data_IF_619118782693
#
_entry.id   IF_619118782693
#
_cell.length_a   1.000
_cell.length_b   1.000
_cell.length_c   1.000
_cell.angle_alpha   90.00
_cell.angle_beta   90.00
_cell.angle_gamma   90.00
#
_symmetry.space_group_name_H-M   'P 1'
#
loop_
_entity.id
_entity.type
_entity.pdbx_description
1 polymer ?
#
# COMPACT_ATOMS: atom_id res chain seq x y z
N UNK A 1 52.63 -37.52 21.89
CA UNK A 1 51.95 -36.29 22.37
C UNK A 1 51.16 -35.60 21.39
N UNK A 2 50.32 -35.51 20.91
CA UNK A 2 49.78 -34.81 19.64
C UNK A 2 47.80 -35.36 20.19
N UNK A 3 47.21 -34.01 20.75
CA UNK A 3 45.91 -33.89 20.70
C UNK A 3 45.59 -33.01 22.21
N UNK A 4 45.90 -31.81 21.97
CA UNK A 4 45.32 -30.51 22.77
C UNK A 4 44.90 -29.22 21.88
N UNK A 5 45.18 -29.14 20.53
CA UNK A 5 45.17 -27.99 19.64
C UNK A 5 43.70 -27.89 19.18
N UNK A 6 43.04 -29.18 18.83
CA UNK A 6 41.89 -29.37 18.15
C UNK A 6 40.50 -28.68 19.11
N UNK A 7 40.73 -28.70 20.48
CA UNK A 7 39.26 -28.55 21.67
C UNK A 7 39.38 -26.75 21.63
N UNK A 8 40.25 -26.32 21.53
CA UNK A 8 40.45 -24.76 21.50
C UNK A 8 39.75 -23.97 20.37
N UNK A 9 39.94 -24.28 19.21
CA UNK A 9 39.29 -23.60 17.93
C UNK A 9 37.73 -24.43 17.75
N UNK A 10 37.14 -25.65 18.71
CA UNK A 10 36.31 -26.21 18.30
C UNK A 10 35.49 -25.07 19.80
N UNK A 11 35.88 -24.52 20.02
CA UNK A 11 34.95 -23.05 21.50
C UNK A 11 35.33 -22.02 21.34
N UNK A 12 35.85 -21.51 20.01
CA UNK A 12 35.58 -20.32 19.55
C UNK A 12 34.50 -20.05 18.68
N UNK A 13 34.20 -20.89 17.74
CA UNK A 13 33.10 -21.44 16.81
C UNK A 13 31.72 -21.03 17.14
N UNK A 14 31.77 -21.31 18.84
CA UNK A 14 30.03 -21.34 19.70
C UNK A 14 29.77 -19.77 20.29
N UNK A 15 30.67 -19.10 20.24
CA UNK A 15 30.92 -17.87 20.64
C UNK A 15 30.28 -16.63 19.78
N UNK A 16 30.48 -17.02 18.42
CA UNK A 16 29.67 -15.67 17.46
C UNK A 16 28.31 -15.99 16.86
N UNK A 17 27.33 -16.86 18.26
CA UNK A 17 25.49 -16.71 17.51
C UNK A 17 25.40 -15.41 17.70
N UNK A 18 26.04 -14.86 17.16
CA UNK A 18 25.13 -13.04 17.31
C UNK A 18 23.80 -13.84 16.98
N UNK A 19 22.87 -13.43 17.86
CA UNK A 19 21.43 -13.23 17.94
C UNK A 19 21.37 -12.13 16.71
N UNK A 20 20.10 -11.90 16.08
CA UNK A 20 19.80 -11.16 14.73
C UNK A 20 18.87 -10.68 15.70
N UNK A 21 18.92 -9.19 15.73
CA UNK A 21 18.17 -8.56 16.10
C UNK A 21 17.20 -8.08 15.27
N UNK A 22 16.51 -9.20 15.12
CA UNK A 22 15.02 -8.28 14.23
C UNK A 22 14.00 -7.43 15.48
N UNK A 23 13.99 -6.17 14.73
CA UNK A 23 12.76 -5.41 15.52
C UNK A 23 11.44 -5.31 14.62
N UNK A 24 10.13 -4.77 15.17
CA UNK A 24 9.12 -5.32 14.88
C UNK A 24 8.43 -3.50 15.28
N UNK A 25 8.30 -3.21 13.85
CA UNK A 25 7.15 -1.46 14.50
C UNK A 25 5.60 -2.44 13.77
N UNK A 26 5.19 -1.24 14.61
CA UNK A 26 3.23 -1.16 14.05
C UNK A 26 2.83 0.13 14.01
N UNK A 27 2.62 0.49 12.72
CA UNK A 27 2.03 2.03 12.33
C UNK A 27 0.45 1.76 12.01
N UNK A 28 0.27 2.55 12.90
CA UNK A 28 -1.34 2.50 13.16
C UNK A 28 -1.93 3.41 11.80
N UNK A 29 -3.26 2.68 11.85
CA UNK A 29 -3.92 3.39 10.71
C UNK A 29 -3.65 4.98 10.55
N UNK A 30 -3.88 5.98 11.88
CA UNK A 30 -4.05 7.31 11.67
C UNK A 30 -2.56 7.45 11.18
N UNK A 31 -1.26 6.82 11.71
CA UNK A 31 0.04 7.15 11.02
C UNK A 31 -0.08 6.86 9.29
N UNK A 32 -0.95 5.76 9.10
CA UNK A 32 -0.65 5.13 7.94
C UNK A 32 -1.44 6.26 6.73
N UNK A 33 -2.72 6.79 7.46
CA UNK A 33 -3.58 8.01 6.74
C UNK A 33 -2.76 9.26 6.83
N UNK A 34 -1.64 9.18 7.71
CA UNK A 34 -0.39 10.47 7.13
C UNK A 34 0.66 10.33 6.09
N UNK A 35 0.69 9.05 5.98
CA UNK A 35 1.80 8.73 5.24
C UNK A 35 1.13 8.65 3.81
N UNK A 36 0.16 7.62 3.84
CA UNK A 36 -0.70 8.41 2.26
C UNK A 36 -0.99 9.81 1.59
N UNK A 37 -0.75 10.47 2.52
CA UNK A 37 -1.04 12.17 1.79
C UNK A 37 0.09 12.28 1.10
N UNK A 38 1.66 11.47 1.55
CA UNK A 38 3.09 11.87 0.61
C UNK A 38 2.83 11.13 -0.78
N UNK A 39 1.95 10.25 -1.10
CA UNK A 39 1.22 9.48 -2.56
C UNK A 39 0.29 9.98 -3.08
N UNK A 40 -0.38 10.80 -2.52
CA UNK A 40 -1.69 11.69 -3.19
C UNK A 40 -1.42 12.75 -3.47
N UNK A 41 -2.00 13.42 -4.39
CA UNK A 41 -3.34 12.75 -5.36
C UNK A 41 -2.38 11.89 -6.59
N UNK A 42 -2.95 11.02 -6.46
CA UNK A 42 -2.42 9.80 -7.67
C UNK A 42 -3.40 10.41 -8.67
N UNK A 43 -2.77 10.17 -10.20
CA UNK A 43 -3.58 10.55 -11.50
C UNK A 43 -3.20 9.51 -12.05
N UNK A 44 -4.76 8.78 -12.82
CA UNK A 44 -5.00 7.80 -13.60
C UNK A 44 -5.58 7.95 -14.82
N UNK A 45 -5.51 7.21 -15.81
CA UNK A 45 -6.10 7.18 -17.17
C UNK A 45 -6.74 6.23 -17.39
N UNK A 46 -8.23 5.81 -17.20
CA UNK A 46 -9.49 5.06 -17.50
C UNK A 46 -10.08 5.02 -18.91
N UNK A 47 -10.03 4.31 -19.52
CA UNK A 47 -10.69 4.36 -20.69
C UNK A 47 -11.35 5.77 -21.49
N UNK A 48 -10.29 6.74 -21.60
CA UNK A 48 -10.23 8.06 -21.77
C UNK A 48 -11.23 8.82 -20.70
N UNK A 49 -11.17 8.67 -19.59
CA UNK A 49 -11.06 9.74 -18.32
C UNK A 49 -9.78 9.64 -17.80
N UNK A 50 -9.57 10.77 -17.55
CA UNK A 50 -8.34 11.07 -16.59
C UNK A 50 -8.63 11.34 -15.46
N UNK A 51 -8.83 9.97 -14.29
CA UNK A 51 -9.02 10.33 -12.54
C UNK A 51 -7.82 10.85 -11.78
N UNK A 52 -8.21 12.21 -11.26
CA UNK A 52 -7.47 12.16 -9.78
C UNK A 52 -8.12 11.46 -8.61
N UNK A 53 -6.91 10.85 -7.77
CA UNK A 53 -7.80 10.83 -6.46
C UNK A 53 -7.27 11.71 -5.41
N UNK A 54 -7.53 11.91 -4.65
CA UNK A 54 -7.16 13.13 -3.37
C UNK A 54 -7.69 12.48 -1.89
N UNK A 55 -7.29 13.05 -1.20
CA UNK A 55 -8.05 12.38 0.21
C UNK A 55 -8.17 11.73 0.94
N UNK A 56 -7.01 10.81 0.43
CA UNK A 56 -7.29 9.36 0.97
C UNK A 56 -7.41 8.69 2.01
N UNK A 57 -8.26 8.22 2.34
CA UNK A 57 -8.62 7.56 3.95
C UNK A 57 -8.25 5.61 4.03
N UNK A 58 -7.81 5.31 4.91
CA UNK A 58 -7.04 4.08 4.96
C UNK A 58 -7.88 3.38 5.74
N UNK A 59 -8.57 2.28 5.85
CA UNK A 59 -9.34 1.25 6.61
C UNK A 59 -8.54 -0.22 6.67
N UNK A 60 -7.95 -0.70 7.88
CA UNK A 60 -7.29 -2.16 7.42
C UNK A 60 -8.59 -2.96 7.93
N UNK A 61 -8.31 -4.36 7.55
CA UNK A 61 -9.20 -5.67 7.94
C UNK A 61 -8.29 -6.59 8.31
N UNK A 62 -7.82 -6.73 9.66
CA UNK A 62 -7.24 -7.64 10.24
C UNK A 62 -7.00 -8.94 9.69
N UNK A 63 -8.82 -9.32 10.20
CA UNK A 63 -9.74 -10.51 9.76
C UNK A 63 -9.22 -11.23 8.40
N UNK A 64 -9.95 -9.78 7.43
CA UNK A 64 -9.55 -10.75 6.12
C UNK A 64 -8.49 -10.42 5.60
N UNK A 65 -7.36 -9.71 5.98
CA UNK A 65 -6.21 -9.61 5.75
C UNK A 65 -6.35 -8.59 4.67
N UNK A 66 -7.00 -7.43 4.56
CA UNK A 66 -7.94 -6.41 3.99
C UNK A 66 -7.59 -5.13 3.72
N UNK A 67 -7.49 -4.09 2.83
CA UNK A 67 -7.26 -2.90 2.72
C UNK A 67 -8.68 -1.91 2.07
N UNK A 68 -9.32 -1.15 2.44
CA UNK A 68 -10.27 -0.03 2.03
C UNK A 68 -9.72 1.04 1.67
N UNK A 69 -9.14 1.68 0.65
CA UNK A 69 -9.09 2.95 0.89
C UNK A 69 -9.97 3.63 -0.14
N UNK A 70 -10.59 4.51 1.08
CA UNK A 70 -11.68 5.68 0.72
C UNK A 70 -11.24 6.72 -0.17
N UNK A 71 -11.65 7.41 -0.93
CA UNK A 71 -10.90 8.53 -1.55
C UNK A 71 -12.00 9.80 -2.47
N UNK A 72 -11.64 10.67 -2.36
CA UNK A 72 -12.41 11.24 -3.17
C UNK A 72 -11.90 11.60 -5.04
N UNK A 73 -12.48 11.82 -5.73
CA UNK A 73 -12.30 11.38 -7.05
C UNK A 73 -12.60 12.68 -8.32
N UNK A 74 -11.81 13.18 -8.86
CA UNK A 74 -12.22 14.07 -9.95
C UNK A 74 -11.59 13.34 -11.06
N UNK A 75 -12.56 13.19 -11.87
CA UNK A 75 -12.91 12.81 -13.56
C UNK A 75 -12.95 14.15 -14.36
N UNK A 76 -12.07 13.82 -15.88
CA UNK A 76 -12.06 14.67 -16.55
C UNK A 76 -12.25 14.06 -18.07
N UNK A 77 -13.45 14.21 -18.27
CA UNK A 77 -13.63 13.82 -19.78
C UNK A 77 -14.15 14.69 -20.56
N UNK A 78 -13.30 14.75 -22.06
CA UNK A 78 -13.77 15.70 -23.04
C UNK A 78 -13.67 17.32 -22.47
N UNK A 79 -13.10 17.51 -21.32
CA UNK A 79 -12.79 19.08 -20.97
C UNK A 79 -13.78 18.90 -19.75
N UNK A 80 -15.05 18.51 -19.37
CA UNK A 80 -15.65 18.57 -18.77
C UNK A 80 -15.90 17.47 -17.40
N UNK A 81 -16.33 18.15 -16.41
CA UNK A 81 -15.85 18.11 -14.32
C UNK A 81 -16.86 16.68 -14.34
N UNK A 82 -16.23 15.86 -13.26
CA UNK A 82 -16.94 15.04 -12.51
C UNK A 82 -16.29 15.22 -11.05
N UNK A 83 -17.32 14.83 -9.97
CA UNK A 83 -16.87 14.85 -8.98
C UNK A 83 -17.77 13.39 -8.10
N UNK A 84 -16.82 12.53 -7.68
CA UNK A 84 -17.46 11.39 -7.04
C UNK A 84 -16.42 10.97 -5.72
N UNK A 85 -16.73 9.93 -5.32
CA UNK A 85 -16.27 9.45 -3.97
C UNK A 85 -16.29 7.51 -4.39
N UNK A 86 -15.04 6.87 -3.76
CA UNK A 86 -15.26 5.49 -4.27
C UNK A 86 -13.81 4.96 -2.89
N UNK A 87 -14.71 3.79 -3.27
CA UNK A 87 -13.96 2.72 -2.02
C UNK A 87 -13.23 1.70 -2.64
N UNK A 88 -11.85 1.82 -2.50
CA UNK A 88 -10.86 0.57 -3.55
C UNK A 88 -10.71 -0.19 -2.06
N UNK A 89 -10.94 -1.60 -2.65
CA UNK A 89 -11.03 -2.79 -1.61
C UNK A 89 -9.48 -3.47 -2.54
N UNK A 90 -8.68 -3.75 -1.91
CA UNK A 90 -7.88 -4.80 -2.32
C UNK A 90 -6.74 -5.66 -1.26
N UNK A 91 -6.07 -6.31 -1.06
CA UNK A 91 -4.56 -6.93 -0.55
C UNK A 91 -3.72 -6.36 -0.71
N UNK A 92 -2.62 -6.34 0.90
CA UNK A 92 -0.85 -5.57 0.46
C UNK A 92 -0.44 -6.76 0.01
N UNK A 93 0.52 -6.25 -0.94
CA UNK A 93 1.54 -6.95 -2.02
C UNK A 93 2.91 -6.30 -1.04
N UNK A 94 3.78 -7.03 -0.24
CA UNK A 94 5.15 -6.07 -0.17
C UNK A 94 5.97 -7.22 -0.94
N UNK A 95 6.34 -6.15 -1.23
CA UNK A 95 7.99 -7.04 -2.56
C UNK A 95 9.14 -6.57 -1.57
N UNK A 96 10.03 -7.40 -1.16
CA UNK A 96 10.94 -6.97 0.17
C UNK A 96 12.54 -6.71 -1.13
N UNK A 97 11.96 -7.43 -2.17
CA UNK A 97 13.20 -7.25 -3.19
C UNK A 97 13.39 -5.39 -3.74
N UNK A 98 11.83 -4.85 -3.61
CA UNK A 98 11.66 -3.45 -4.85
C UNK A 98 11.66 -2.77 -3.38
N UNK A 99 11.40 -3.57 -2.29
CA UNK A 99 10.71 -2.78 -0.88
C UNK A 99 9.98 -1.65 -1.09
N UNK A 100 8.69 -2.15 -1.64
CA UNK A 100 7.01 -1.28 -2.34
C UNK A 100 6.07 -2.52 -1.74
N UNK A 101 5.25 -1.25 -0.87
CA UNK A 101 4.00 -1.59 -0.53
C UNK A 101 3.10 -1.35 -1.73
N UNK A 102 2.60 -2.09 -2.54
CA UNK A 102 1.16 -2.02 -2.98
C UNK A 102 -0.45 -2.44 -2.46
N UNK A 103 -1.31 -2.42 -3.27
CA UNK A 103 -2.34 -2.71 -3.39
C UNK A 103 -1.86 -3.72 -4.81
N UNK A 104 -2.50 -5.24 -4.23
CA UNK A 104 -2.81 -5.99 -5.43
C UNK A 104 -4.04 -6.40 -5.89
N UNK A 105 -4.50 -6.33 -6.87
CA UNK A 105 -6.06 -6.85 -7.36
C UNK A 105 -6.79 -5.85 -6.52
N UNK A 106 -6.32 -4.53 -6.80
CA UNK A 106 -7.71 -3.55 -6.45
C UNK A 106 -9.07 -3.92 -7.03
N UNK A 107 -9.93 -3.72 -6.50
CA UNK A 107 -11.42 -3.41 -7.05
C UNK A 107 -11.94 -2.19 -6.45
N UNK A 108 -12.74 -1.17 -7.39
CA UNK A 108 -13.42 -0.09 -6.86
C UNK A 108 -14.94 -0.91 -6.60
N UNK A 109 -15.22 -1.31 -4.91
CA UNK A 109 -16.33 -1.56 -4.67
C UNK A 109 -17.48 -0.91 -4.29
N UNK A 110 -17.06 0.35 -4.44
CA UNK A 110 -18.26 1.45 -4.09
C UNK A 110 -17.76 3.29 -4.82
N UNK A 111 -18.82 3.30 -5.17
CA UNK A 111 -18.62 4.69 -6.45
C UNK A 111 -19.98 5.14 -6.26
N UNK A 112 -19.97 6.69 -6.04
CA UNK A 112 -21.37 8.24 -5.51
C UNK A 112 -20.40 8.54 -6.38
N UNK A 113 -21.29 9.27 -7.20
CA UNK A 113 -20.93 10.35 -8.05
C UNK A 113 -21.87 11.50 -7.32
N UNK A 114 -20.92 12.10 -6.70
CA UNK A 114 -21.28 13.76 -6.00
C UNK A 114 -21.62 14.47 -6.91
N UNK A 115 -21.00 15.20 -7.72
CA UNK A 115 -21.38 16.59 -8.91
C UNK A 115 -20.72 15.41 -10.29
N UNK A 116 -21.60 16.38 -11.50
CA UNK A 116 -21.47 16.12 -12.64
C UNK A 116 -21.81 16.94 -13.86
N UNK A 117 -20.83 17.78 -14.35
CA UNK A 117 -20.99 18.84 -15.75
C UNK A 117 -20.89 18.25 -16.67
N UNK A 118 -21.33 16.82 -17.26
CA UNK A 118 -21.44 16.15 -18.35
C UNK A 118 -22.35 15.88 -18.92
N UNK A 119 -22.66 16.80 -19.71
CA UNK A 119 -24.33 17.72 -20.47
C UNK A 119 -24.72 15.81 -21.01
N UNK A 120 -23.82 15.02 -21.50
CA UNK A 120 -24.82 13.47 -21.00
C UNK A 120 -24.06 12.42 -20.17
N UNK A 121 -24.28 12.71 -18.88
CA UNK A 121 -23.55 11.99 -17.82
C UNK A 121 -24.10 10.31 -18.06
N UNK A 122 -24.79 10.09 -19.10
CA UNK A 122 -25.17 8.71 -18.79
C UNK A 122 -24.43 7.86 -19.41
N UNK A 123 -23.72 7.86 -20.32
CA UNK A 123 -22.13 7.11 -21.22
C UNK A 123 -21.23 7.37 -19.74
N UNK A 124 -20.52 8.24 -19.46
CA UNK A 124 -19.17 8.33 -18.12
C UNK A 124 -19.93 7.77 -16.94
N UNK A 125 -21.21 7.71 -16.53
CA UNK A 125 -22.14 7.16 -15.38
C UNK A 125 -22.08 5.70 -15.97
N UNK A 126 -21.96 5.10 -16.90
CA UNK A 126 -22.46 3.82 -17.48
C UNK A 126 -20.87 3.20 -17.24
N UNK A 127 -19.87 4.05 -18.37
CA UNK A 127 -18.70 3.08 -17.79
C UNK A 127 -17.95 3.53 -16.83
N UNK A 128 -17.84 4.19 -15.62
CA UNK A 128 -17.60 4.12 -14.41
C UNK A 128 -18.38 2.78 -13.48
N UNK A 129 -19.91 3.11 -13.98
CA UNK A 129 -20.55 1.73 -13.15
C UNK A 129 -19.87 0.39 -13.90
N UNK A 130 -19.75 0.33 -15.00
CA UNK A 130 -18.90 -1.02 -15.23
C UNK A 130 -17.60 -1.36 -15.36
N UNK A 131 -17.36 -0.39 -14.90
CA UNK A 131 -15.57 -0.36 -13.66
C UNK A 131 -15.98 -0.87 -12.47
N UNK A 132 -16.99 -0.47 -11.83
CA UNK A 132 -17.24 -1.40 -10.22
C UNK A 132 -17.36 -2.87 -10.59
N UNK A 133 -16.88 -3.33 -9.47
CA UNK A 133 -16.80 -4.81 -9.35
C UNK A 133 -15.20 -5.42 -10.21
N UNK A 134 -14.72 -4.41 -11.50
CA UNK A 134 -13.43 -4.67 -11.88
C UNK A 134 -11.76 -4.97 -11.15
N UNK A 135 -10.54 -5.36 -11.73
CA UNK A 135 -9.52 -5.21 -10.96
C UNK A 135 -9.28 -3.77 -11.42
N UNK A 136 -8.50 -2.87 -11.02
CA UNK A 136 -8.03 -1.79 -11.05
C UNK A 136 -5.97 -2.37 -11.19
N UNK A 137 -5.51 -1.02 -12.15
CA UNK A 137 -4.13 -1.64 -11.75
C UNK A 137 -3.52 -1.35 -10.25
N UNK A 138 -2.35 -1.87 -10.05
CA UNK A 138 -2.00 -2.14 -9.07
C UNK A 138 -1.66 -0.71 -8.55
N UNK A 139 -2.17 -0.69 -7.15
CA UNK A 139 -1.75 1.02 -6.64
C UNK A 139 -0.32 0.67 -6.08
N UNK A 140 0.80 1.64 -6.38
CA UNK A 140 1.76 1.91 -5.18
C UNK A 140 1.64 2.53 -4.24
N UNK A 141 1.59 2.02 -2.95
CA UNK A 141 1.02 2.86 -1.41
C UNK A 141 2.57 3.76 -0.95
N UNK A 142 3.13 2.69 -0.93
CA UNK A 142 5.02 3.17 -0.52
C UNK A 142 6.09 2.38 -0.84
N UNK A 143 6.79 3.65 -1.22
CA UNK A 143 8.26 3.18 -1.45
C UNK A 143 9.65 3.53 -0.67
N UNK A 144 9.17 2.21 0.04
CA UNK A 144 10.44 2.61 1.28
C UNK A 144 11.98 2.84 1.17
N UNK A 145 12.23 2.80 -0.03
CA UNK A 145 13.66 3.48 -0.39
C UNK A 145 13.63 4.93 -0.88
N UNK A 146 12.50 5.90 -0.88
CA UNK A 146 11.91 6.85 -0.98
C UNK A 146 12.27 7.42 0.45
N UNK A 147 11.35 7.06 1.31
CA UNK A 147 11.11 7.02 2.79
C UNK A 147 12.36 6.39 3.71
N UNK A 148 13.21 7.36 3.35
CA UNK A 148 14.87 7.51 4.50
C UNK A 148 13.95 7.53 5.68
N UNK A 149 13.55 6.81 6.60
CA UNK A 149 13.05 6.89 7.63
C UNK A 149 14.26 7.08 8.74
N UNK A 150 15.22 7.37 9.00
CA UNK A 150 16.41 7.89 9.89
C UNK A 150 16.58 6.04 10.54
N UNK A 151 16.48 4.72 9.93
CA UNK A 151 16.78 3.63 10.28
C UNK A 151 18.23 3.14 9.78
N UNK A 152 19.04 3.95 8.44
CA UNK A 152 20.03 3.61 7.55
C UNK A 152 19.33 2.53 6.28
N UNK A 153 20.06 1.89 5.71
CA UNK A 153 19.75 0.89 4.66
C UNK A 153 19.21 -0.22 5.23
N UNK A 154 18.35 0.10 6.50
CA UNK A 154 17.54 -1.49 6.94
C UNK A 154 16.50 -1.33 6.65
N UNK A 155 16.18 -2.48 5.40
CA UNK A 155 14.76 -2.24 4.33
C UNK A 155 13.76 -3.39 5.33
N UNK A 156 12.78 -3.47 5.32
CA UNK A 156 12.13 -4.24 5.64
C UNK A 156 12.05 -6.10 4.85
N UNK A 157 11.60 -6.76 5.91
CA UNK A 157 11.69 -7.90 5.24
C UNK A 157 10.38 -8.65 5.26
N UNK A 158 9.79 -8.18 6.04
CA UNK A 158 8.07 -8.46 6.02
C UNK A 158 7.36 -7.16 6.65
N UNK A 159 5.64 -7.15 5.91
CA UNK A 159 5.08 -6.25 6.08
C UNK A 159 3.58 -7.01 6.68
N UNK A 160 2.54 -7.02 7.59
CA UNK A 160 1.14 -7.94 7.40
C UNK A 160 0.16 -7.04 8.23
N UNK A 161 -0.86 -7.26 8.32
CA UNK A 161 -1.77 -6.31 8.62
C UNK A 161 -2.55 -6.97 9.65
N UNK A 162 -2.55 -6.10 11.35
CA UNK A 162 -2.47 -6.44 12.76
C UNK A 162 -4.05 -5.75 12.79
N UNK A 163 -4.19 -6.04 14.02
CA UNK A 163 -5.68 -5.31 14.36
C UNK A 163 -5.06 -3.95 15.36
N UNK A 164 -3.64 -4.00 15.69
CA UNK A 164 -3.15 -2.63 15.61
C UNK A 164 -2.59 -1.67 14.79
N UNK A 165 -2.47 -2.24 13.64
CA UNK A 165 -1.96 -1.35 12.37
C UNK A 165 -1.16 -2.66 11.56
N UNK A 166 -0.77 -1.57 10.75
CA UNK A 166 0.77 -2.29 9.56
C UNK A 166 1.57 -2.43 10.24
N UNK A 167 2.09 -4.22 10.83
CA UNK A 167 3.18 -4.70 11.31
C UNK A 167 4.23 -4.60 10.50
N UNK A 168 5.78 -3.54 10.72
CA UNK A 168 6.89 -3.90 9.59
C UNK A 168 7.97 -4.62 10.65
N UNK A 169 8.52 -5.59 9.89
CA UNK A 169 9.78 -6.69 10.24
C UNK A 169 10.80 -6.35 9.99
N UNK A 170 12.22 -6.11 10.35
CA UNK A 170 13.24 -5.78 9.47
C UNK A 170 14.18 -7.03 10.42
#
# INVERSE_FOLDING_TARGET
MKTKWGVILGLWLVLVSFKSFGFVFTISEKQLNAVLLLSFPIVREYQGVEATFYDPIIKLDALDKKVDITTSIRGLQDGKLFIARGTIEGQFDYDPLNQHLRIEKPILKHFKMLENHIEDSEHAVRTIKQTIGRNLPEIMLVDFNKLKMGFGDIAPKDVDITPLGLEITF
#
